data_IF_923704381962
#
_entry.id   IF_923704381962
#
_cell.length_a   1.000
_cell.length_b   1.000
_cell.length_c   1.000
_cell.angle_alpha   90.00
_cell.angle_beta   90.00
_cell.angle_gamma   90.00
#
_symmetry.space_group_name_H-M   'P 1'
#
loop_
_entity.id
_entity.type
_entity.pdbx_description
1 polymer ?
#
# COMPACT_ATOMS: atom_id res chain seq x y z
N UNK A 1 -19.23 12.77 -21.81
CA UNK A 1 -19.18 13.01 -20.41
C UNK A 1 -17.85 12.11 -19.76
N UNK A 2 -17.35 12.77 -19.06
CA UNK A 2 -16.10 12.17 -18.26
C UNK A 2 -16.70 11.65 -17.38
N UNK A 3 -16.66 10.19 -17.93
CA UNK A 3 -17.52 9.38 -16.84
C UNK A 3 -17.28 9.53 -15.42
N UNK A 4 -17.88 9.19 -14.27
CA UNK A 4 -17.80 8.94 -13.13
C UNK A 4 -16.77 8.46 -12.28
N UNK A 5 -16.77 7.48 -13.11
CA UNK A 5 -15.02 6.20 -12.87
C UNK A 5 -14.00 6.97 -12.98
N UNK A 6 -14.28 7.80 -14.10
CA UNK A 6 -12.54 8.23 -14.19
C UNK A 6 -12.23 9.82 -12.83
N UNK A 7 -13.65 10.05 -12.45
CA UNK A 7 -13.30 11.09 -11.61
C UNK A 7 -12.62 10.42 -9.95
N UNK A 8 -13.10 9.07 -10.10
CA UNK A 8 -12.92 8.59 -8.64
C UNK A 8 -11.70 7.64 -8.73
N UNK A 9 -11.14 7.16 -9.76
CA UNK A 9 -10.01 6.41 -9.97
C UNK A 9 -9.04 7.54 -9.63
N UNK A 10 -9.15 8.70 -10.54
CA UNK A 10 -8.37 9.81 -10.17
C UNK A 10 -7.93 10.10 -8.44
N UNK A 11 -9.57 10.46 -7.55
CA UNK A 11 -9.48 10.91 -6.80
C UNK A 11 -8.55 9.65 -5.61
N UNK A 12 -8.59 8.94 -5.86
CA UNK A 12 -8.05 7.46 -5.44
C UNK A 12 -6.74 7.50 -5.86
N UNK A 13 -6.05 7.66 -6.50
CA UNK A 13 -4.77 8.03 -7.12
C UNK A 13 -3.88 8.83 -6.28
N UNK A 14 -4.53 10.34 -6.39
CA UNK A 14 -4.31 11.12 -5.63
C UNK A 14 -4.52 11.29 -4.24
N UNK A 15 -5.34 10.22 -3.81
CA UNK A 15 -5.13 10.05 -2.13
C UNK A 15 -4.15 9.22 -1.92
N UNK A 16 -3.58 8.17 -2.56
CA UNK A 16 -2.81 7.07 -2.35
C UNK A 16 -1.63 7.41 -2.11
N UNK A 17 -1.23 8.79 -3.69
CA UNK A 17 0.11 9.19 -3.79
C UNK A 17 0.36 9.90 -2.48
N UNK A 18 -0.37 10.35 -2.10
CA UNK A 18 -0.01 11.27 -1.01
C UNK A 18 -0.20 10.70 0.69
N UNK A 19 -0.45 9.52 1.10
CA UNK A 19 -0.79 8.75 2.17
C UNK A 19 0.11 7.58 1.94
N UNK A 20 0.22 7.10 1.14
CA UNK A 20 1.69 5.70 1.52
C UNK A 20 2.73 5.65 1.95
N UNK A 21 3.34 6.65 2.40
CA UNK A 21 4.44 6.83 3.32
C UNK A 21 3.64 6.65 4.45
N UNK A 22 2.98 7.69 5.13
CA UNK A 22 1.96 7.98 6.24
C UNK A 22 0.98 6.39 6.67
N UNK A 23 0.80 5.52 5.91
CA UNK A 23 -0.15 4.72 6.25
C UNK A 23 0.90 3.23 6.20
N UNK A 24 2.14 3.02 5.18
CA UNK A 24 2.96 2.22 6.02
C UNK A 24 3.73 2.61 6.80
N UNK A 25 4.01 3.58 7.54
CA UNK A 25 4.67 3.57 8.88
C UNK A 25 3.61 3.36 9.62
N UNK A 26 2.27 3.28 9.64
CA UNK A 26 0.80 3.21 10.78
C UNK A 26 1.07 1.20 10.36
N UNK A 27 1.37 0.82 9.64
CA UNK A 27 1.50 -0.37 9.23
C UNK A 27 2.38 -1.04 10.15
N UNK A 28 3.71 -0.48 9.96
CA UNK A 28 4.95 -0.76 10.52
C UNK A 28 4.32 -0.99 12.50
N UNK A 29 3.76 0.30 12.64
CA UNK A 29 3.93 0.43 14.13
C UNK A 29 2.62 -0.31 14.53
N UNK A 30 1.97 -0.92 14.09
CA UNK A 30 0.68 -1.62 14.10
C UNK A 30 0.99 -2.89 14.64
N UNK A 31 2.44 -3.43 13.63
CA UNK A 31 2.89 -4.81 13.58
C UNK A 31 3.98 -5.00 14.91
N UNK A 32 4.71 -3.93 14.55
CA UNK A 32 5.76 -4.08 15.36
C UNK A 32 5.62 -3.38 17.02
N UNK A 33 4.63 -2.82 17.11
CA UNK A 33 4.32 -2.07 18.53
C UNK A 33 4.24 -3.17 19.13
N UNK A 34 3.16 -4.53 19.01
CA UNK A 34 3.35 -5.45 20.04
C UNK A 34 4.72 -6.27 20.68
N UNK A 35 5.12 -6.22 19.84
CA UNK A 35 6.70 -6.71 20.11
C UNK A 35 7.73 -5.79 20.89
N UNK A 36 7.59 -4.52 20.57
CA UNK A 36 8.10 -3.72 21.74
C UNK A 36 7.72 -2.95 22.79
N UNK A 37 6.52 -2.90 22.89
CA UNK A 37 5.58 -2.37 24.04
C UNK A 37 5.74 -3.10 25.62
N UNK A 38 6.51 -4.23 25.80
CA UNK A 38 6.87 -4.70 27.17
C UNK A 38 7.92 -3.80 27.56
N UNK A 39 8.72 -2.96 27.24
CA UNK A 39 9.83 -2.38 27.67
C UNK A 39 9.78 -0.56 27.22
N UNK A 40 9.12 0.08 26.56
CA UNK A 40 9.44 1.46 25.74
C UNK A 40 7.97 1.87 25.84
N UNK A 41 7.85 3.21 25.85
CA UNK A 41 6.48 4.32 25.72
C UNK A 41 6.21 4.38 24.31
N UNK A 42 5.36 4.95 23.74
CA UNK A 42 4.56 5.68 22.86
C UNK A 42 5.73 6.22 21.88
N UNK A 43 6.15 7.29 22.38
CA UNK A 43 6.81 7.68 21.56
C UNK A 43 8.58 7.59 20.94
N UNK A 44 8.96 6.80 22.23
CA UNK A 44 10.10 6.01 22.17
C UNK A 44 10.07 4.86 20.99
N UNK A 45 9.24 4.37 21.06
CA UNK A 45 8.59 3.23 19.70
C UNK A 45 8.16 4.07 18.27
N UNK A 46 7.45 4.89 18.43
CA UNK A 46 7.06 5.74 17.35
C UNK A 46 7.98 6.17 16.19
N UNK A 47 9.22 7.32 16.85
CA UNK A 47 10.03 7.98 16.37
C UNK A 47 11.19 6.93 16.09
N UNK A 48 12.24 5.67 15.84
CA UNK A 48 12.72 4.98 15.55
C UNK A 48 11.82 4.51 14.51
N UNK A 49 10.59 4.24 14.46
CA UNK A 49 9.66 3.26 13.55
C UNK A 49 9.60 4.21 12.75
N UNK A 50 8.78 5.77 12.52
CA UNK A 50 8.69 6.73 11.59
C UNK A 50 10.43 6.71 10.67
N UNK A 51 11.42 7.23 11.11
CA UNK A 51 12.86 6.85 11.12
C UNK A 51 13.06 5.95 9.74
N UNK A 52 12.71 4.80 10.62
CA UNK A 52 12.81 3.40 9.73
C UNK A 52 12.05 3.00 8.55
N UNK A 53 10.83 3.48 8.68
CA UNK A 53 9.47 3.52 7.79
C UNK A 53 9.82 4.59 6.40
N UNK A 54 10.00 5.76 7.07
CA UNK A 54 11.03 6.63 5.86
C UNK A 54 11.86 5.68 4.61
N UNK A 55 12.89 5.00 5.32
CA UNK A 55 13.85 4.35 4.79
C UNK A 55 13.83 3.44 4.49
N UNK A 56 12.80 2.42 4.60
CA UNK A 56 12.35 1.37 3.71
C UNK A 56 11.11 1.60 2.84
N UNK A 57 10.16 2.77 3.01
CA UNK A 57 9.63 3.18 2.06
C UNK A 57 10.75 3.57 0.53
N UNK A 58 11.49 4.05 1.24
CA UNK A 58 12.27 4.81 0.02
C UNK A 58 13.17 4.21 -0.83
N UNK A 59 13.65 2.91 0.27
CA UNK A 59 14.59 2.06 -0.22
C UNK A 59 13.54 0.38 -1.04
N UNK A 60 12.27 0.69 -1.05
CA UNK A 60 10.92 -0.21 -2.07
C UNK A 60 11.07 0.67 -3.06
N UNK A 61 10.70 2.11 -2.95
CA UNK A 61 10.62 3.02 -4.45
C UNK A 61 11.55 2.85 -5.67
N UNK A 62 13.40 2.89 -4.49
CA UNK A 62 14.57 3.28 -5.49
C UNK A 62 14.66 1.35 -5.98
N UNK A 63 14.27 0.21 -5.29
CA UNK A 63 14.41 -1.11 -5.74
C UNK A 63 13.31 -0.88 -6.81
N UNK A 64 12.25 -0.70 -6.96
CA UNK A 64 11.37 -0.88 -7.59
C UNK A 64 11.47 -0.10 -9.10
N UNK A 65 12.26 1.07 -8.72
CA UNK A 65 12.95 1.85 -10.10
C UNK A 65 13.37 1.26 -10.68
N UNK A 66 14.63 0.53 -9.85
CA UNK A 66 15.79 0.11 -10.70
C UNK A 66 15.66 -1.38 -11.50
N UNK A 67 14.30 -2.11 -10.65
CA UNK A 67 13.63 -3.60 -11.43
C UNK A 67 12.95 -3.13 -12.79
N UNK A 68 12.25 -1.72 -12.62
CA UNK A 68 11.72 -1.46 -13.70
C UNK A 68 12.39 -1.75 -14.93
N UNK A 69 13.71 -0.74 -14.86
CA UNK A 69 14.90 -0.86 -16.00
C UNK A 69 15.09 -2.47 -16.71
N UNK A 70 15.13 -3.44 -15.43
CA UNK A 70 14.96 -4.87 -16.36
C UNK A 70 13.70 -5.38 -16.78
N UNK A 71 12.77 -5.14 -16.20
CA UNK A 71 10.98 -5.22 -16.64
C UNK A 71 10.31 -4.55 -16.56
N UNK A 72 10.06 -4.53 -17.81
CA UNK A 72 9.22 -3.37 -18.32
C UNK A 72 7.65 -3.35 -17.15
N UNK A 73 6.92 -2.54 -16.74
CA UNK A 73 6.00 -2.75 -15.92
C UNK A 73 5.41 -3.21 -14.71
N UNK A 74 6.76 -3.99 -14.47
CA UNK A 74 7.08 -4.70 -13.04
C UNK A 74 6.26 -3.77 -11.66
N UNK A 75 6.47 -2.47 -11.53
CA UNK A 75 5.55 -1.47 -10.86
C UNK A 75 4.01 -1.92 -11.06
N UNK A 76 3.44 -2.25 -12.04
CA UNK A 76 2.28 -2.42 -12.24
C UNK A 76 1.75 -4.02 -11.96
N UNK A 77 2.77 -5.19 -12.32
CA UNK A 77 2.78 -6.24 -11.88
C UNK A 77 2.81 -6.41 -10.18
N UNK A 78 3.64 -5.59 -9.37
CA UNK A 78 3.51 -5.64 -8.16
C UNK A 78 2.59 -4.99 -7.19
N UNK A 79 1.94 -4.41 -8.53
CA UNK A 79 0.71 -3.39 -7.63
C UNK A 79 -0.71 -4.40 -7.42
N UNK A 80 -0.58 -4.81 -8.55
CA UNK A 80 -1.80 -6.16 -8.97
C UNK A 80 -1.43 -7.10 -8.39
N UNK A 81 -0.47 -7.65 -8.06
CA UNK A 81 -0.13 -8.53 -6.72
C UNK A 81 -0.50 -8.18 -5.39
N UNK A 82 -0.59 -6.71 -5.04
CA UNK A 82 -0.81 -6.35 -3.56
C UNK A 82 -2.33 -6.13 -3.16
N UNK A 83 -3.06 -5.85 -4.60
CA UNK A 83 -4.44 -5.20 -4.29
C UNK A 83 -5.06 -6.11 -3.80
N UNK A 84 -5.36 -7.57 -4.08
CA UNK A 84 -6.33 -8.77 -3.51
C UNK A 84 -5.76 -9.01 -2.22
N UNK A 85 -4.57 -8.82 -1.80
CA UNK A 85 -4.19 -8.63 -0.58
C UNK A 85 -4.79 -7.40 0.45
N UNK A 86 -4.35 -6.41 -0.07
CA UNK A 86 -5.34 -5.10 0.93
C UNK A 86 -6.21 -5.20 0.85
N UNK A 87 -6.76 -5.84 0.11
CA UNK A 87 -9.09 -5.99 0.08
C UNK A 87 -9.41 -7.01 0.91
N UNK A 88 -8.53 -8.28 0.97
CA UNK A 88 -8.64 -9.43 1.98
C UNK A 88 -8.13 -8.91 3.18
N UNK A 89 -7.40 -8.61 3.77
CA UNK A 89 -6.87 -8.01 5.23
C UNK A 89 -7.78 -6.07 5.15
N UNK A 90 -8.21 -5.39 3.89
CA UNK A 90 -9.19 -4.33 4.67
C UNK A 90 -10.63 -4.93 4.63
N UNK A 91 -11.13 -6.21 4.26
CA UNK A 91 -12.33 -6.70 4.76
C UNK A 91 -12.35 -7.82 4.85
N UNK A 92 -11.82 -8.36 5.93
CA UNK A 92 -11.92 -9.85 6.19
C UNK A 92 -13.07 -10.47 6.83
N UNK A 93 -14.22 -10.13 6.87
CA UNK A 93 -15.72 -10.19 6.88
C UNK A 93 -16.15 -10.59 5.90
N UNK A 94 -15.86 -10.72 4.68
CA UNK A 94 -16.32 -11.39 3.48
C UNK A 94 -15.47 -12.36 3.00
N UNK A 95 -14.01 -12.88 3.95
CA UNK A 95 -13.82 -13.69 3.49
C UNK A 95 -13.22 -14.63 4.61
N UNK A 96 -14.21 -15.01 5.07
CA UNK A 96 -14.15 -15.65 6.47
C UNK A 96 -13.17 -17.50 6.52
N UNK A 97 -13.37 -17.69 4.98
CA UNK A 97 -12.53 -18.45 5.06
C UNK A 97 -10.99 -18.76 4.50
N UNK A 98 -10.29 -17.65 4.54
CA UNK A 98 -9.12 -16.87 4.49
C UNK A 98 -8.64 -16.36 5.70
N UNK A 99 -7.79 -16.94 6.45
CA UNK A 99 -6.84 -16.41 7.76
C UNK A 99 -5.61 -15.44 7.29
N UNK A 100 -5.84 -14.29 7.57
CA UNK A 100 -4.76 -13.03 6.91
C UNK A 100 -3.96 -13.29 7.91
N UNK A 101 -2.62 -13.35 8.06
CA UNK A 101 -1.45 -13.28 9.41
C UNK A 101 -1.11 -11.71 9.41
N UNK A 102 -2.15 -10.56 9.70
CA UNK A 102 -1.92 -9.22 9.28
C UNK A 102 -3.00 -8.41 9.49
N UNK A 103 -2.78 -7.59 10.80
CA UNK A 103 -3.54 -6.51 11.15
C UNK A 103 -4.50 -5.60 9.89
N UNK A 104 -5.67 -5.08 10.16
CA UNK A 104 -6.45 -4.21 9.20
C UNK A 104 -5.59 -2.74 8.72
N UNK A 105 -4.79 -2.31 9.71
CA UNK A 105 -4.43 -1.38 9.01
C UNK A 105 -3.17 -1.52 8.01
N UNK A 106 -2.42 -2.80 8.63
CA UNK A 106 -1.17 -3.20 7.10
C UNK A 106 -2.23 -3.61 6.04
N UNK A 107 -3.09 -4.54 5.47
CA UNK A 107 -4.33 -4.50 4.61
C UNK A 107 -4.51 -3.30 3.91
N UNK A 108 -4.75 -2.06 4.78
CA UNK A 108 -5.42 -0.81 4.13
C UNK A 108 -3.44 0.18 3.37
N UNK A 109 -2.89 -0.52 4.05
CA UNK A 109 -1.52 -0.01 3.67
C UNK A 109 -1.19 -0.90 2.36
N UNK A 110 -1.17 -2.02 2.14
CA UNK A 110 -1.10 -3.07 0.84
C UNK A 110 -1.80 -2.23 -0.15
N UNK A 111 -3.16 -2.09 0.12
CA UNK A 111 -4.08 -1.73 -1.10
C UNK A 111 -3.55 -0.08 -1.34
N UNK A 112 -2.95 0.89 -0.76
CA UNK A 112 -3.04 2.01 -0.85
C UNK A 112 -1.87 1.97 -1.75
N UNK A 113 -0.62 1.03 -1.00
CA UNK A 113 0.46 0.58 -2.29
C UNK A 113 0.26 0.11 -3.31
N UNK A 114 -0.74 -0.58 -3.71
CA UNK A 114 -0.90 -1.65 -4.73
C UNK A 114 -2.03 -0.30 -5.69
N UNK A 115 -2.30 0.93 -5.69
CA UNK A 115 -2.90 1.86 -5.95
C UNK A 115 -1.67 2.76 -7.02
N UNK A 116 -0.76 3.03 -5.69
CA UNK A 116 0.23 3.87 -6.31
C UNK A 116 1.04 3.27 -7.38
N UNK A 117 1.54 1.66 -7.11
CA UNK A 117 2.67 1.08 -7.97
C UNK A 117 1.27 0.74 -9.29
N UNK A 118 0.31 0.05 -9.34
CA UNK A 118 -0.81 -0.36 -10.42
C UNK A 118 -1.18 1.08 -11.59
N UNK A 119 -1.09 2.25 -11.07
CA UNK A 119 -1.67 3.87 -11.33
C UNK A 119 -3.20 3.61 -11.87
N UNK A 120 -3.97 3.61 -10.71
CA UNK A 120 -5.24 2.88 -11.65
C UNK A 120 -6.09 3.60 -12.75
N UNK A 121 -5.43 5.05 -13.25
CA UNK A 121 -5.56 5.89 -14.15
C UNK A 121 -5.38 4.74 -15.81
N UNK A 122 -3.98 4.57 -15.81
CA UNK A 122 -3.76 3.65 -16.87
C UNK A 122 -4.37 2.58 -16.92
N UNK A 123 -4.41 1.73 -16.15
CA UNK A 123 -5.66 0.78 -15.74
C UNK A 123 -6.82 0.67 -16.47
N UNK A 124 -7.11 1.69 -16.42
CA UNK A 124 -8.38 2.46 -16.52
C UNK A 124 -8.35 2.81 -17.62
N UNK A 125 -8.05 3.74 -18.26
CA UNK A 125 -7.34 3.61 -19.65
C UNK A 125 -7.29 2.49 -20.35
N UNK A 126 -6.38 1.77 -20.29
CA UNK A 126 -6.11 0.29 -20.61
C UNK A 126 -7.46 -0.03 -20.86
N UNK A 127 -8.56 -0.07 -20.22
CA UNK A 127 -9.93 -1.03 -19.80
C UNK A 127 -10.73 -0.23 -21.01
N UNK A 128 -10.61 0.95 -20.85
CA UNK A 128 -11.30 2.04 -21.88
C UNK A 128 -11.39 1.89 -23.41
N UNK A 129 -9.88 1.98 -23.92
CA UNK A 129 -9.50 2.38 -24.87
C UNK A 129 -9.51 0.14 -25.84
N UNK A 130 -10.19 -0.11 -25.26
CA UNK A 130 -10.74 -1.98 -25.92
C UNK A 130 -12.57 -1.85 -25.80
#
# INVERSE_FOLDING_TARGET
METFGTIYAKAIDDLSSKIFIPVFISALFSELSPLLHPKMGFWEIYVPLFVVGIVLASLVLLFLSFAEVYVSEFRAYVGMFFMPLGAIGLLPQYFDAISVPYTQVTGFSLLVWSFVLANPLRFVQQLLDY
#
